data_IF_527439625914
#
_entry.id   IF_527439625914
#
_cell.length_a   1.000
_cell.length_b   1.000
_cell.length_c   1.000
_cell.angle_alpha   90.00
_cell.angle_beta   90.00
_cell.angle_gamma   90.00
#
_symmetry.space_group_name_H-M   'P 1'
#
loop_
_entity.id
_entity.type
_entity.pdbx_description
1 polymer ?
#
# COMPACT_ATOMS: atom_id res chain seq x y z
N UNK A 1 -12.04 18.56 0.01
CA UNK A 1 -10.74 18.71 -0.77
C UNK A 1 -9.99 19.66 0.21
N UNK A 2 -8.66 18.60 0.80
CA UNK A 2 -7.83 19.24 1.58
C UNK A 2 -6.71 19.19 1.07
N UNK A 3 -5.93 19.96 2.01
CA UNK A 3 -4.29 20.06 1.76
C UNK A 3 -3.79 19.48 2.54
N UNK A 4 -2.68 19.02 2.58
CA UNK A 4 -2.14 18.10 3.23
C UNK A 4 -0.46 18.23 2.80
N UNK A 5 0.95 18.73 4.33
CA UNK A 5 1.58 18.23 4.21
C UNK A 5 1.84 16.74 4.50
N UNK A 6 3.38 16.56 4.04
CA UNK A 6 3.51 14.86 4.02
C UNK A 6 5.04 15.26 4.14
N UNK A 7 5.42 13.92 4.55
CA UNK A 7 6.79 12.92 5.10
C UNK A 7 6.43 12.02 4.61
N UNK A 8 7.51 11.68 4.14
CA UNK A 8 8.05 9.50 3.88
C UNK A 8 9.74 10.05 4.20
N UNK A 9 10.23 9.71 5.26
CA UNK A 9 12.09 8.99 5.12
C UNK A 9 11.98 7.56 5.88
N UNK A 10 13.30 7.06 5.19
CA UNK A 10 13.64 5.73 5.64
C UNK A 10 15.54 5.78 5.87
N UNK A 11 15.50 5.11 7.08
CA UNK A 11 17.07 5.37 7.05
C UNK A 11 17.02 3.66 7.16
N UNK A 12 18.28 3.32 6.51
CA UNK A 12 18.79 1.94 6.62
C UNK A 12 20.05 1.81 6.97
N UNK A 13 20.66 1.53 8.42
CA UNK A 13 22.09 0.84 9.22
C UNK A 13 22.80 -0.03 8.85
N UNK A 14 23.05 -0.60 8.16
CA UNK A 14 24.41 -1.73 8.33
C UNK A 14 25.20 -1.75 9.38
N UNK A 15 25.42 -3.12 10.22
CA UNK A 15 26.82 -3.52 10.93
C UNK A 15 27.57 -3.34 10.28
N UNK A 16 28.45 -3.81 9.07
CA UNK A 16 29.21 -3.63 9.08
C UNK A 16 29.23 -3.25 6.96
N UNK A 17 30.04 -2.73 6.41
CA UNK A 17 29.91 -1.73 5.21
C UNK A 17 29.60 -3.23 3.63
N UNK A 18 28.68 -2.64 2.97
CA UNK A 18 28.22 -3.35 2.09
C UNK A 18 28.60 -2.44 1.03
N UNK A 19 28.22 -3.80 -0.44
CA UNK A 19 29.23 -2.96 -1.54
C UNK A 19 28.48 -3.13 -2.75
N UNK A 20 28.01 -2.59 -3.79
CA UNK A 20 27.07 -3.02 -5.00
C UNK A 20 25.76 -2.83 -4.47
N UNK A 21 25.24 -2.03 -3.79
CA UNK A 21 23.67 -1.99 -3.53
C UNK A 21 23.07 -1.54 -4.73
N UNK A 22 22.10 -2.15 -5.55
CA UNK A 22 21.07 -2.09 -6.44
C UNK A 22 19.97 -1.77 -5.37
N UNK A 23 19.17 -0.81 -5.98
CA UNK A 23 17.98 -0.34 -4.75
C UNK A 23 16.60 0.18 -6.07
N UNK A 24 15.24 -0.12 -5.86
CA UNK A 24 14.28 0.50 -5.96
C UNK A 24 13.00 0.54 -4.86
N UNK A 25 12.69 1.90 -4.91
CA UNK A 25 11.96 2.84 -3.76
C UNK A 25 11.28 3.57 -4.50
N UNK A 26 9.48 3.36 -3.93
CA UNK A 26 8.46 3.94 -3.94
C UNK A 26 7.82 4.83 -2.75
N UNK A 27 8.63 5.77 -2.83
CA UNK A 27 8.09 6.83 -2.01
C UNK A 27 7.35 8.19 -1.92
N UNK A 28 7.54 8.19 -3.35
CA UNK A 28 6.69 9.67 -4.30
C UNK A 28 5.31 9.18 -4.48
N UNK A 29 4.29 10.18 -3.84
CA UNK A 29 3.08 10.14 -4.20
C UNK A 29 3.09 10.62 -5.42
N UNK A 30 2.05 10.02 -6.81
CA UNK A 30 1.75 10.13 -8.18
C UNK A 30 0.56 11.77 -8.06
N UNK A 31 1.02 12.34 -8.54
CA UNK A 31 -0.12 13.74 -9.63
C UNK A 31 -1.47 12.50 -10.56
N UNK A 32 -2.25 12.62 -9.59
CA UNK A 32 -3.95 11.71 -10.65
C UNK A 32 -4.93 12.86 -10.52
N UNK A 33 -5.81 11.85 -10.93
CA UNK A 33 -7.61 13.26 -10.69
C UNK A 33 -7.95 12.89 -9.40
N UNK A 34 -7.33 12.55 -8.62
CA UNK A 34 -7.88 12.42 -7.26
C UNK A 34 -6.98 13.21 -6.16
N UNK A 35 -5.97 13.64 -6.81
CA UNK A 35 -4.90 14.11 -5.77
C UNK A 35 -3.23 14.85 -6.51
N UNK A 36 -3.37 16.18 -6.18
CA UNK A 36 -2.69 17.05 -6.70
C UNK A 36 -1.56 17.00 -6.27
N UNK A 37 0.25 16.86 -6.45
CA UNK A 37 0.92 16.59 -5.39
C UNK A 37 2.07 17.84 -5.80
N UNK A 38 3.00 18.28 -5.03
CA UNK A 38 3.88 19.49 -5.37
C UNK A 38 5.14 18.51 -4.18
N UNK A 39 6.03 18.52 -4.76
CA UNK A 39 7.53 18.08 -4.69
C UNK A 39 8.31 18.81 -3.79
N UNK A 40 8.68 19.26 -2.73
CA UNK A 40 9.07 20.69 -2.02
C UNK A 40 10.45 20.13 -1.81
N UNK A 41 11.29 19.07 -1.68
CA UNK A 41 12.22 18.23 -1.64
C UNK A 41 12.55 16.32 -2.08
N UNK A 42 13.05 15.89 -2.26
CA UNK A 42 13.41 14.72 -2.33
C UNK A 42 14.86 14.07 -2.63
N UNK A 43 15.47 13.49 -1.62
CA UNK A 43 16.77 12.71 -2.14
C UNK A 43 16.68 11.62 -1.68
N UNK A 44 18.03 10.89 -1.92
CA UNK A 44 18.27 9.51 -2.45
C UNK A 44 20.24 9.71 -1.84
N UNK A 45 20.45 9.27 -0.57
CA UNK A 45 21.94 9.31 -0.07
C UNK A 45 21.99 7.93 0.21
N UNK A 46 23.78 7.61 -0.14
CA UNK A 46 24.36 7.80 -0.85
C UNK A 46 23.92 7.17 -2.21
N UNK A 47 23.81 7.83 -3.36
CA UNK A 47 23.48 7.06 -4.55
C UNK A 47 24.57 7.46 -6.23
N UNK A 48 25.14 7.02 -6.93
CA UNK A 48 26.10 6.98 -7.87
C UNK A 48 25.21 7.69 -9.15
N UNK A 49 23.91 6.63 -9.31
CA UNK A 49 22.80 6.79 -10.15
C UNK A 49 21.63 6.49 -9.73
N UNK A 50 20.77 7.56 -9.91
CA UNK A 50 19.05 7.36 -9.87
C UNK A 50 18.79 7.22 -11.54
N UNK A 51 17.38 6.78 -11.17
CA UNK A 51 16.99 6.37 -12.46
C UNK A 51 15.15 6.67 -12.09
N UNK A 52 14.45 7.34 -12.78
CA UNK A 52 12.91 7.69 -12.28
C UNK A 52 12.35 6.51 -13.69
N UNK A 53 11.99 5.64 -13.25
CA UNK A 53 10.92 4.89 -13.98
C UNK A 53 9.36 4.17 -13.47
N UNK A 54 8.84 4.20 -13.97
CA UNK A 54 6.99 3.97 -14.13
C UNK A 54 6.91 2.31 -14.55
N UNK A 55 6.30 2.00 -13.38
CA UNK A 55 6.04 0.37 -13.66
C UNK A 55 4.73 -0.44 -14.32
N UNK A 56 4.62 -1.54 -14.49
CA UNK A 56 3.71 -1.56 -15.17
C UNK A 56 2.03 -1.67 -15.02
N UNK A 57 2.48 -1.52 -13.16
CA UNK A 57 0.82 -0.18 -13.01
C UNK A 57 0.77 0.92 -12.86
N UNK A 58 1.46 1.64 -13.77
CA UNK A 58 1.40 3.23 -13.81
C UNK A 58 2.36 4.04 -12.32
N UNK A 59 2.87 2.98 -11.36
CA UNK A 59 3.37 3.32 -10.34
C UNK A 59 4.55 4.06 -10.63
N UNK A 60 5.14 5.29 -9.96
CA UNK A 60 6.43 5.81 -9.79
C UNK A 60 7.50 4.79 -9.26
N UNK A 61 8.91 5.20 -9.61
CA UNK A 61 9.75 4.27 -8.55
C UNK A 61 11.03 4.54 -9.16
N UNK A 62 11.42 4.80 -8.00
CA UNK A 62 13.39 5.27 -8.63
C UNK A 62 14.23 4.11 -8.54
N UNK A 63 14.79 3.57 -9.42
CA UNK A 63 16.28 2.51 -9.15
C UNK A 63 17.21 3.23 -9.30
N UNK A 64 18.38 2.58 -8.33
CA UNK A 64 19.32 3.21 -8.49
C UNK A 64 20.14 2.49 -8.08
N UNK A 65 21.76 2.61 -7.93
CA UNK A 65 23.02 2.02 -6.85
C UNK A 65 23.96 2.79 -6.51
N UNK A 66 24.68 2.18 -5.52
CA UNK A 66 25.79 2.28 -4.95
C UNK A 66 27.10 1.49 -5.29
N UNK A 67 28.09 1.92 -5.73
CA UNK A 67 28.81 0.79 -6.60
C UNK A 67 30.10 0.99 -4.91
N UNK A 68 30.62 1.68 -4.27
CA UNK A 68 30.95 1.64 -3.22
C UNK A 68 30.75 1.20 -1.89
N UNK A 69 31.07 1.08 -0.47
CA UNK A 69 31.39 0.40 0.43
C UNK A 69 30.52 1.78 0.88
N UNK A 70 29.29 0.96 1.95
CA UNK A 70 28.30 2.12 2.26
C UNK A 70 27.84 1.37 3.50
N UNK A 71 27.74 1.87 5.05
CA UNK A 71 27.10 1.52 6.44
C UNK A 71 25.96 2.39 6.27
N UNK A 72 25.13 2.80 5.59
CA UNK A 72 23.99 3.64 5.53
C UNK A 72 23.05 3.51 3.82
N UNK A 73 22.12 3.98 3.86
CA UNK A 73 21.06 4.08 2.62
C UNK A 73 20.38 4.62 3.17
N UNK A 74 19.77 5.85 2.93
CA UNK A 74 18.66 6.95 3.40
C UNK A 74 18.48 7.12 2.42
N UNK A 75 16.79 7.36 2.12
CA UNK A 75 15.97 8.51 0.81
C UNK A 75 14.64 8.83 1.76
N UNK A 76 14.31 9.66 1.17
CA UNK A 76 13.01 10.85 1.55
C UNK A 76 12.18 11.49 0.52
N UNK A 77 11.31 11.92 0.87
CA UNK A 77 10.45 13.29 0.03
C UNK A 77 9.63 13.94 1.35
N UNK A 78 9.35 15.15 1.18
CA UNK A 78 8.51 15.70 1.54
C UNK A 78 7.46 16.82 0.71
N UNK A 79 6.68 16.96 0.85
CA UNK A 79 5.73 17.97 -0.12
C UNK A 79 4.60 18.14 0.29
N UNK A 80 3.45 18.83 -0.14
CA UNK A 80 2.25 18.50 -0.04
C UNK A 80 1.23 18.56 -1.21
N UNK A 81 0.26 17.64 -0.78
CA UNK A 81 -0.75 17.18 -1.61
C UNK A 81 -2.22 18.05 -1.29
N UNK A 82 -2.94 18.06 -2.55
CA UNK A 82 -4.07 18.97 -2.33
C UNK A 82 -5.28 16.97 -2.96
N UNK A 83 -5.96 16.65 -1.78
CA UNK A 83 -6.70 15.80 -2.40
C UNK A 83 -7.99 15.67 -2.36
N UNK A 84 -8.71 15.16 -2.94
CA UNK A 84 -10.35 14.47 -3.44
C UNK A 84 -10.73 13.33 -3.61
N UNK A 85 -9.94 12.63 -2.36
CA UNK A 85 -10.63 11.38 -2.89
C UNK A 85 -12.08 10.82 -2.32
N UNK A 86 -12.79 11.55 -2.14
CA UNK A 86 -13.95 10.94 -2.05
C UNK A 86 -14.27 10.92 -3.41
N UNK A 87 -14.19 11.23 -4.75
CA UNK A 87 -14.58 11.42 -6.48
C UNK A 87 -14.19 9.83 -6.69
N UNK A 88 -14.74 9.17 -7.51
CA UNK A 88 -14.51 7.89 -8.35
C UNK A 88 -13.38 8.17 -9.00
N UNK A 89 -12.69 7.66 -8.64
CA UNK A 89 -11.26 7.61 -9.85
C UNK A 89 -11.05 6.91 -11.47
N UNK A 90 -11.36 7.44 -12.39
CA UNK A 90 -11.95 7.05 -13.44
C UNK A 90 -10.67 6.48 -14.43
N UNK A 91 -10.39 5.20 -13.69
CA UNK A 91 -9.27 4.89 -14.39
C UNK A 91 -9.68 3.29 -14.80
N UNK A 92 -8.88 3.15 -16.09
CA UNK A 92 -9.40 1.77 -17.32
C UNK A 92 -9.33 0.61 -15.64
N UNK A 93 -10.22 -0.27 -15.80
CA UNK A 93 -10.04 -2.07 -15.44
C UNK A 93 -9.47 -2.88 -16.43
N UNK A 94 -8.16 -3.05 -15.88
CA UNK A 94 -6.93 -3.71 -15.95
C UNK A 94 -7.83 -5.41 -15.35
N UNK A 95 -7.99 -6.62 -16.37
CA UNK A 95 -8.39 -7.79 -15.87
C UNK A 95 -7.90 -8.61 -15.30
N UNK A 96 -6.65 -8.06 -14.57
CA UNK A 96 -5.85 -8.98 -13.99
C UNK A 96 -6.42 -8.45 -12.18
N UNK A 97 -6.85 -7.46 -12.07
CA UNK A 97 -7.64 -7.01 -10.97
C UNK A 97 -8.91 -7.70 -10.36
N UNK A 98 -9.69 -8.50 -11.47
CA UNK A 98 -10.16 -9.89 -11.01
C UNK A 98 -10.44 -10.81 -10.58
N UNK A 99 -9.04 -11.14 -10.65
CA UNK A 99 -8.44 -12.79 -10.56
C UNK A 99 -7.58 -12.13 -9.11
N UNK A 100 -7.15 -13.92 -8.21
CA UNK A 100 -6.27 -13.36 -6.91
C UNK A 100 -5.54 -13.25 -7.37
N UNK A 101 -4.31 -12.95 -6.46
CA UNK A 101 -2.70 -13.26 -6.53
C UNK A 101 -2.14 -14.27 -5.82
N UNK A 102 -0.64 -14.35 -5.63
CA UNK A 102 -0.28 -14.96 -4.51
C UNK A 102 -0.63 -14.69 -3.08
N UNK A 103 -0.89 -13.39 -2.68
CA UNK A 103 -1.25 -13.14 -1.49
C UNK A 103 -2.75 -12.69 -1.33
N UNK A 104 -3.73 -13.11 -2.17
CA UNK A 104 -5.13 -12.39 -2.37
C UNK A 104 -5.67 -13.79 -2.68
N UNK A 105 -5.13 -15.07 -2.11
CA UNK A 105 -5.62 -16.15 -2.88
C UNK A 105 -6.76 -16.91 -2.04
N UNK A 106 -8.29 -17.68 -2.86
CA UNK A 106 -9.27 -18.21 -2.30
C UNK A 106 -9.02 -19.00 -1.15
N UNK A 107 -8.12 -19.18 0.07
CA UNK A 107 -7.44 -19.75 1.36
C UNK A 107 -8.87 -20.65 1.92
N UNK A 108 -9.17 -21.84 2.28
CA UNK A 108 -10.55 -22.74 2.89
C UNK A 108 -11.02 -21.61 4.12
N UNK A 109 -10.11 -21.04 4.83
CA UNK A 109 -10.62 -20.48 5.89
C UNK A 109 -11.32 -19.08 5.24
N UNK A 110 -11.00 -18.55 4.58
CA UNK A 110 -11.80 -17.22 4.25
C UNK A 110 -13.19 -17.51 3.07
N UNK A 111 -12.64 -18.92 2.47
CA UNK A 111 -13.95 -18.84 1.62
C UNK A 111 -15.20 -19.90 2.67
N UNK A 112 -14.70 -20.60 3.56
CA UNK A 112 -16.07 -20.87 4.62
C UNK A 112 -16.83 -19.66 5.02
N UNK A 113 -15.56 -18.30 5.46
CA UNK A 113 -16.10 -17.50 6.20
C UNK A 113 -16.99 -16.75 5.11
N UNK A 114 -16.60 -16.19 3.86
CA UNK A 114 -17.89 -15.68 2.66
C UNK A 114 -18.94 -16.86 2.80
N UNK A 115 -18.48 -17.38 2.73
CA UNK A 115 -19.90 -18.85 2.23
C UNK A 115 -21.14 -18.45 3.63
N UNK A 116 -20.70 -18.17 4.92
CA UNK A 116 -21.34 -18.23 6.17
C UNK A 116 -22.03 -16.70 6.24
N UNK A 117 -21.60 -15.65 4.96
CA UNK A 117 -21.94 -14.16 4.95
C UNK A 117 -23.59 -14.28 4.26
N UNK A 118 -24.72 -13.58 4.53
CA UNK A 118 -25.57 -13.68 3.66
C UNK A 118 -24.96 -11.95 2.67
N UNK A 119 -24.55 -11.90 2.10
CA UNK A 119 -23.93 -10.98 1.39
C UNK A 119 -25.31 -10.38 0.72
N UNK A 120 -25.48 -9.04 0.93
CA UNK A 120 -26.78 -8.46 0.12
C UNK A 120 -26.79 -8.11 -1.41
N UNK A 121 -27.72 -8.11 -1.94
CA UNK A 121 -28.32 -7.98 -2.90
C UNK A 121 -27.65 -6.56 -3.90
N UNK A 122 -27.18 -5.96 -4.43
CA UNK A 122 -26.59 -4.24 -4.70
C UNK A 122 -25.99 -4.24 -5.49
N UNK A 123 -25.34 -2.88 -5.88
CA UNK A 123 -24.21 -2.20 -6.15
C UNK A 123 -22.61 -2.80 -5.72
N UNK A 124 -21.61 -2.88 -6.44
CA UNK A 124 -20.15 -3.48 -5.71
C UNK A 124 -20.14 -2.74 -4.79
N UNK A 125 -20.30 -1.26 -4.65
CA UNK A 125 -20.10 -0.58 -3.39
C UNK A 125 -20.82 -0.96 -1.75
N UNK A 126 -22.16 -0.91 -1.94
CA UNK A 126 -22.76 -1.61 -0.94
C UNK A 126 -22.16 -3.48 -0.44
N UNK A 127 -22.52 -4.03 -1.22
CA UNK A 127 -21.33 -5.19 -1.02
C UNK A 127 -20.03 -5.34 -0.71
N UNK A 128 -19.36 -4.41 -1.07
CA UNK A 128 -18.01 -4.29 -0.33
C UNK A 128 -17.73 -4.00 0.58
N UNK A 129 -18.82 -2.72 1.13
CA UNK A 129 -18.85 -2.03 1.94
C UNK A 129 -19.34 -3.20 3.52
N UNK A 130 -19.97 -4.19 3.16
CA UNK A 130 -20.38 -5.41 4.08
C UNK A 130 -20.12 -5.76 4.20
N UNK A 131 -18.90 -6.05 2.88
CA UNK A 131 -17.84 -7.53 3.12
C UNK A 131 -16.64 -6.82 4.16
N UNK A 132 -16.49 -5.18 4.26
CA UNK A 132 -15.48 -4.59 5.22
C UNK A 132 -15.95 -5.10 6.09
N UNK A 133 -17.12 -4.20 6.95
CA UNK A 133 -17.20 -4.35 8.05
C UNK A 133 -17.57 -5.45 8.90
N UNK A 134 -17.92 -6.55 7.90
CA UNK A 134 -17.58 -8.23 8.07
C UNK A 134 -16.69 -8.50 8.91
N UNK A 135 -15.42 -8.56 8.07
CA UNK A 135 -14.25 -8.63 8.20
C UNK A 135 -13.47 -7.92 9.47
N UNK A 136 -13.52 -6.50 9.32
CA UNK A 136 -13.46 -5.71 10.44
C UNK A 136 -13.79 -5.99 11.74
N UNK A 137 -15.37 -6.41 12.29
CA UNK A 137 -15.57 -7.22 13.28
C UNK A 137 -15.50 -8.49 13.34
N UNK A 138 -14.20 -9.18 12.60
CA UNK A 138 -13.48 -10.51 12.74
C UNK A 138 -12.24 -10.49 12.92
N UNK A 139 -11.50 -9.61 12.52
CA UNK A 139 -9.89 -9.61 12.65
C UNK A 139 -9.63 -8.46 13.93
N UNK A 140 -8.35 -9.01 14.89
CA UNK A 140 -7.86 -7.74 15.48
C UNK A 140 -6.98 -7.77 15.36
N UNK A 141 -6.51 -5.89 14.88
CA UNK A 141 -5.56 -5.42 14.78
C UNK A 141 -4.72 -5.59 15.61
N UNK A 142 -2.83 -6.28 15.14
CA UNK A 142 -2.01 -6.28 16.16
C UNK A 142 -0.74 -6.25 15.21
N UNK A 143 0.31 -5.44 15.60
CA UNK A 143 1.73 -5.40 15.00
C UNK A 143 2.41 -6.76 15.12
N UNK A 144 2.85 -7.03 14.36
CA UNK A 144 4.12 -8.09 14.95
C UNK A 144 3.47 -9.59 14.69
N UNK A 145 1.87 -9.89 14.53
CA UNK A 145 1.32 -10.90 14.69
C UNK A 145 1.62 -11.58 13.04
N UNK A 146 2.14 -10.43 12.04
CA UNK A 146 2.38 -10.77 10.67
C UNK A 146 3.33 -10.70 9.85
N UNK A 147 3.91 -10.86 9.01
CA UNK A 147 4.95 -10.36 8.08
C UNK A 147 4.49 -10.08 6.53
N UNK A 148 5.86 -9.34 6.04
CA UNK A 148 5.54 -9.19 4.69
C UNK A 148 5.51 -9.96 3.42
N UNK A 149 5.27 -11.16 4.37
CA UNK A 149 5.11 -12.71 3.30
C UNK A 149 4.05 -13.11 3.53
N UNK A 150 3.23 -13.06 4.86
CA UNK A 150 1.89 -13.61 5.34
C UNK A 150 0.96 -13.24 3.97
N UNK A 151 0.19 -14.30 3.55
CA UNK A 151 -1.38 -14.41 3.11
C UNK A 151 -2.38 -13.83 3.64
N UNK A 152 -3.13 -13.92 3.04
CA UNK A 152 -4.60 -13.44 3.08
C UNK A 152 -5.10 -14.50 4.05
N UNK A 153 -4.76 -15.80 3.74
CA UNK A 153 -5.16 -17.23 4.09
C UNK A 153 -4.90 -17.31 5.80
N UNK A 154 -2.91 -16.89 5.75
CA UNK A 154 -2.60 -17.64 6.96
C UNK A 154 -2.83 -15.78 8.05
N UNK A 155 -2.95 -14.82 7.57
CA UNK A 155 -3.33 -13.53 8.08
C UNK A 155 -5.38 -13.88 9.02
N UNK A 156 -6.08 -14.48 8.17
CA UNK A 156 -7.11 -14.51 8.41
C UNK A 156 -7.13 -15.76 9.80
N UNK A 157 -6.68 -17.02 9.35
CA UNK A 157 -6.81 -18.10 10.23
C UNK A 157 -6.27 -17.80 11.45
N UNK A 158 -5.29 -16.79 12.05
CA UNK A 158 -4.48 -15.98 12.93
C UNK A 158 -5.43 -15.09 13.75
N UNK A 159 -6.61 -14.98 12.51
CA UNK A 159 -7.68 -13.34 13.35
C UNK A 159 -7.23 -11.98 13.70
N UNK A 160 -5.94 -12.20 13.42
CA UNK A 160 -4.90 -10.84 13.84
C UNK A 160 -3.93 -10.65 12.48
N UNK A 161 -3.44 -9.06 12.66
CA UNK A 161 -3.10 -8.74 11.71
C UNK A 161 -3.09 -7.15 11.56
N UNK A 162 -1.90 -6.39 10.46
CA UNK A 162 -2.10 -5.12 10.31
C UNK A 162 -2.69 -4.51 9.11
N UNK A 163 -3.09 -3.34 8.88
CA UNK A 163 -3.39 -3.03 7.68
C UNK A 163 -2.94 -3.87 6.05
N UNK A 164 -1.79 -4.26 5.90
CA UNK A 164 -1.39 -4.95 4.84
C UNK A 164 -2.88 -6.33 4.64
N UNK A 165 -2.79 -7.19 5.84
CA UNK A 165 -3.30 -8.54 5.72
C UNK A 165 -4.90 -7.97 5.70
N UNK A 166 -5.46 -7.05 6.42
CA UNK A 166 -7.17 -6.59 6.32
C UNK A 166 -7.09 -6.17 4.76
N UNK A 167 -5.67 -5.52 4.33
CA UNK A 167 -6.75 -5.33 2.45
C UNK A 167 -6.55 -6.55 1.78
N UNK A 168 -5.49 -7.51 2.40
CA UNK A 168 -5.12 -8.68 1.38
C UNK A 168 -6.72 -9.63 1.19
N UNK A 169 -7.42 -9.46 2.48
CA UNK A 169 -8.42 -10.42 2.61
C UNK A 169 -9.87 -9.53 2.28
N UNK A 170 -9.55 -8.41 2.52
CA UNK A 170 -10.93 -7.54 1.99
C UNK A 170 -10.61 -8.07 -0.15
N UNK A 171 -9.57 -7.66 -1.02
CA UNK A 171 -9.54 -7.99 -1.98
C UNK A 171 -9.82 -9.73 -2.32
N UNK A 172 -9.57 -10.62 -1.53
CA UNK A 172 -9.88 -11.75 -1.64
C UNK A 172 -11.62 -11.93 -1.69
N UNK A 173 -11.99 -11.72 -0.55
CA UNK A 173 -13.61 -11.37 -0.32
C UNK A 173 -14.22 -10.69 -1.49
N UNK A 174 -13.55 -9.38 -2.36
CA UNK A 174 -14.43 -8.44 -2.57
C UNK A 174 -14.28 -9.61 -4.53
N UNK A 175 -13.06 -10.16 -4.83
CA UNK A 175 -13.00 -11.07 -5.55
C UNK A 175 -14.00 -12.08 -5.97
N UNK A 176 -14.26 -12.72 -4.66
CA UNK A 176 -15.36 -13.60 -4.50
C UNK A 176 -16.61 -13.70 -4.72
N UNK A 177 -17.18 -12.16 -4.20
CA UNK A 177 -17.86 -11.80 -4.87
C UNK A 177 -17.97 -11.28 -5.92
N UNK A 178 -17.12 -11.32 -7.37
CA UNK A 178 -17.18 -10.98 -8.30
C UNK A 178 -16.94 -9.71 -8.58
N UNK A 179 -16.45 -9.00 -7.71
CA UNK A 179 -16.16 -7.52 -7.35
C UNK A 179 -14.65 -7.30 -7.37
N UNK A 180 -14.14 -6.53 -8.81
CA UNK A 180 -12.66 -6.42 -8.63
C UNK A 180 -12.05 -5.64 -7.94
N UNK A 181 -11.00 -5.74 -7.31
CA UNK A 181 -10.59 -5.23 -6.10
C UNK A 181 -8.62 -5.10 -6.37
N UNK A 182 -7.78 -3.83 -5.99
CA UNK A 182 -6.73 -3.33 -6.03
C UNK A 182 -6.22 -3.31 -4.72
N UNK A 183 -4.69 -3.41 -4.37
CA UNK A 183 -4.37 -3.23 -3.10
C UNK A 183 -3.69 -1.53 -3.45
N UNK A 184 -3.88 -1.13 -2.26
CA UNK A 184 -3.16 0.76 -2.59
C UNK A 184 -2.34 0.61 -1.16
N UNK A 185 -0.97 1.11 -1.18
CA UNK A 185 -0.27 2.12 -0.33
C UNK A 185 -0.40 3.09 -0.62
N UNK A 186 0.05 3.86 0.63
CA UNK A 186 -0.16 5.59 0.89
C UNK A 186 0.29 5.80 2.08
N UNK A 187 -0.01 7.08 2.42
CA UNK A 187 -0.16 7.20 3.71
C UNK A 187 -1.43 7.96 3.92
N UNK A 188 -1.45 8.34 5.40
CA UNK A 188 -2.37 8.82 6.47
C UNK A 188 -2.01 9.85 7.28
N UNK A 189 -3.60 10.88 7.52
CA UNK A 189 -3.22 11.90 8.90
C UNK A 189 -2.78 11.67 9.87
N UNK A 190 -1.67 12.07 10.31
CA UNK A 190 -0.91 11.46 11.61
C UNK A 190 0.52 10.92 11.33
N UNK A 191 1.09 10.38 12.52
CA UNK A 191 2.35 10.10 12.57
C UNK A 191 2.39 8.21 12.42
N UNK A 192 3.57 8.08 12.33
CA UNK A 192 3.91 6.37 11.86
C UNK A 192 3.99 6.16 10.71
N UNK A 193 3.66 4.91 10.05
CA UNK A 193 4.07 3.95 8.59
C UNK A 193 3.25 4.36 7.25
N UNK A 194 3.62 3.99 6.82
CA UNK A 194 2.83 3.61 5.25
C UNK A 194 1.78 3.15 6.03
N UNK A 195 0.20 3.31 5.13
CA UNK A 195 -1.11 2.50 5.46
C UNK A 195 -1.50 2.02 3.84
N UNK A 196 -2.27 0.42 4.23
CA UNK A 196 -2.72 0.34 3.04
C UNK A 196 -4.36 0.24 3.27
N UNK A 197 -4.47 -0.14 2.18
CA UNK A 197 -5.83 0.04 1.78
C UNK A 197 -6.36 -0.62 0.26
N UNK A 198 -7.86 -0.70 0.12
CA UNK A 198 -8.52 -1.74 -0.72
C UNK A 198 -9.38 -0.26 -2.05
N UNK A 199 -8.84 -0.58 -3.09
CA UNK A 199 -9.76 0.20 -4.10
C UNK A 199 -10.32 -0.90 -4.88
N UNK A 200 -11.71 -0.71 -5.10
CA UNK A 200 -12.80 -1.41 -5.49
C UNK A 200 -13.57 -0.68 -6.99
N UNK A 201 -13.81 -1.74 -7.99
CA UNK A 201 -13.99 -1.05 -9.24
C UNK A 201 -15.67 -1.29 -9.26
N UNK A 202 -16.10 0.01 -9.49
CA UNK A 202 -17.51 -0.06 -9.28
C UNK A 202 -18.41 0.16 -10.22
N UNK A 203 -18.10 0.18 -11.60
CA UNK A 203 -18.28 0.10 -13.10
C UNK A 203 -17.78 1.25 -13.65
N UNK A 204 -17.65 2.73 -13.10
CA UNK A 204 -17.56 3.31 -13.10
C UNK A 204 -15.96 4.11 -13.02
N UNK A 205 -15.72 3.23 -11.91
CA UNK A 205 -14.16 3.96 -11.67
C UNK A 205 -13.76 2.56 -10.22
N UNK A 206 -12.88 3.53 -9.60
CA UNK A 206 -11.93 2.93 -8.51
C UNK A 206 -12.49 3.56 -7.18
N UNK A 207 -12.83 2.82 -5.88
CA UNK A 207 -13.41 3.39 -5.24
C UNK A 207 -12.76 3.16 -3.59
N UNK A 208 -11.88 3.90 -2.67
CA UNK A 208 -11.62 3.28 -1.87
C UNK A 208 -12.21 2.90 -0.96
N UNK A 209 -11.42 2.07 0.35
CA UNK A 209 -12.26 1.49 1.42
C UNK A 209 -11.10 0.83 2.09
N UNK A 210 -10.83 1.50 3.26
CA UNK A 210 -10.12 1.07 4.52
C UNK A 210 -10.89 0.19 5.60
N UNK A 211 -10.16 -1.15 5.38
CA UNK A 211 -10.63 -2.34 6.40
C UNK A 211 -9.85 -2.35 7.29
N UNK A 212 -9.25 -1.52 7.24
CA UNK A 212 -8.49 -1.63 9.16
C UNK A 212 -9.21 -0.78 9.39
N UNK A 213 -10.06 0.29 9.49
CA UNK A 213 -10.63 1.40 10.54
C UNK A 213 -12.29 1.43 10.06
N UNK A 214 -12.72 0.45 8.76
CA UNK A 214 -14.15 0.50 9.05
C UNK A 214 -14.35 1.25 7.86
N UNK A 215 -13.98 2.11 7.10
CA UNK A 215 -13.76 3.51 6.94
C UNK A 215 -14.15 3.79 5.26
N UNK A 216 -14.54 5.08 4.74
CA UNK A 216 -14.41 4.80 3.46
C UNK A 216 -13.07 5.55 3.28
N UNK A 217 -12.03 5.50 1.93
CA UNK A 217 -11.13 6.58 1.71
C UNK A 217 -11.72 8.03 2.05
N UNK A 218 -11.27 8.91 2.54
CA UNK A 218 -11.28 10.41 2.05
C UNK A 218 -10.25 11.49 2.03
N UNK A 219 -10.26 12.58 2.25
CA UNK A 219 -9.25 13.25 1.76
C UNK A 219 -7.74 13.67 2.61
N UNK A 220 -8.23 12.49 3.44
CA UNK A 220 -7.13 12.38 4.49
C UNK A 220 -6.00 11.53 4.24
N UNK A 221 -6.51 10.83 2.83
CA UNK A 221 -5.28 10.19 2.46
C UNK A 221 -4.68 10.64 1.07
N UNK A 222 -3.19 9.74 1.17
CA UNK A 222 -2.22 10.28 0.03
C UNK A 222 -1.92 9.34 -0.07
N UNK A 223 -1.94 8.73 -1.69
CA UNK A 223 -1.53 7.29 -2.39
C UNK A 223 -0.45 7.64 -3.01
N UNK A 224 0.68 6.70 -2.69
CA UNK A 224 1.92 5.86 -3.41
C UNK A 224 1.51 5.42 -4.55
N UNK A 225 1.47 4.24 -4.71
CA UNK A 225 1.18 2.93 -5.21
C UNK A 225 -0.08 2.70 -5.53
N UNK A 226 -0.44 1.66 -6.30
CA UNK A 226 -1.44 0.52 -6.23
C UNK A 226 -0.82 -0.76 -7.31
N UNK A 227 -1.83 -1.84 -7.19
CA UNK A 227 -1.31 -3.45 -6.96
C UNK A 227 -1.98 -4.25 -6.91
N UNK A 228 -1.83 -5.66 -7.51
CA UNK A 228 -2.75 -6.35 -6.90
C UNK A 228 -2.44 -7.09 -5.63
N UNK A 229 -1.56 -6.83 -5.36
CA UNK A 229 -1.15 -7.18 -3.68
C UNK A 229 -0.03 -6.80 -3.37
N UNK A 230 0.58 -6.61 -1.93
CA UNK A 230 1.55 -5.86 -1.65
C UNK A 230 3.22 -6.01 -1.94
N UNK A 231 3.44 -7.68 -2.88
CA UNK A 231 4.32 -7.62 -3.90
C UNK A 231 4.74 -6.58 -5.11
N UNK A 232 3.65 -6.14 -5.31
CA UNK A 232 3.34 -5.18 -6.90
C UNK A 232 3.30 -3.61 -6.07
N UNK A 233 3.26 -3.61 -4.91
CA UNK A 233 3.59 -2.07 -4.02
C UNK A 233 4.73 -1.90 -3.40
N UNK A 234 5.88 -3.14 -3.05
CA UNK A 234 6.87 -2.61 -2.07
C UNK A 234 7.38 -1.74 -2.30
N UNK A 235 7.21 -0.69 -1.17
CA UNK A 235 7.99 0.81 -1.28
C UNK A 235 9.84 0.91 -1.08
N UNK A 236 10.35 -0.41 -0.59
CA UNK A 236 11.95 -0.43 -0.54
C UNK A 236 11.86 -1.99 -0.18
N UNK A 237 13.20 -1.58 -1.73
CA UNK A 237 13.59 -3.16 -2.27
C UNK A 237 14.88 -2.70 -2.66
N UNK A 238 16.36 -3.72 -2.18
CA UNK A 238 17.35 -3.77 -2.50
C UNK A 238 18.20 -5.05 -2.24
N UNK A 239 19.15 -5.02 -3.11
CA UNK A 239 20.17 -5.62 -2.79
C UNK A 239 22.01 -5.39 -2.59
N UNK A 240 22.33 -6.65 -2.38
CA UNK A 240 23.71 -5.83 -1.92
C UNK A 240 24.97 -6.52 -1.96
N UNK A 241 25.97 -6.67 -2.00
CA UNK A 241 27.16 -7.59 -1.64
C UNK A 241 27.21 -7.31 -0.17
N UNK A 242 27.73 -8.30 0.49
CA UNK A 242 27.71 -8.45 1.93
C UNK A 242 27.19 -9.45 3.20
N UNK A 243 27.90 -9.49 4.23
CA UNK A 243 26.69 -9.81 4.96
C UNK A 243 26.62 -9.03 6.06
N UNK A 244 25.73 -8.58 6.63
CA UNK A 244 25.35 -7.69 7.98
C UNK A 244 23.73 -7.74 8.37
N UNK A 245 23.60 -7.29 9.50
CA UNK A 245 22.61 -7.68 9.84
C UNK A 245 22.32 -5.62 9.62
N UNK A 246 20.54 -5.42 9.78
CA UNK A 246 20.34 -4.38 8.88
C UNK A 246 19.72 -3.76 10.08
N UNK A 247 19.63 -2.62 10.29
CA UNK A 247 18.26 -1.69 11.42
C UNK A 247 17.62 -0.79 10.00
N UNK A 248 16.23 -0.65 10.26
CA UNK A 248 15.36 0.16 9.17
C UNK A 248 14.67 1.47 10.55
N UNK A 249 14.64 1.87 9.97
CA UNK A 249 13.57 3.44 10.49
C UNK A 249 12.86 3.87 9.58
N UNK A 250 11.39 3.77 9.74
CA UNK A 250 10.94 4.58 8.40
C UNK A 250 9.79 5.78 9.23
N UNK A 251 9.52 6.97 8.94
CA UNK A 251 9.63 8.26 9.49
C UNK A 251 8.05 8.18 8.19
N UNK A 252 7.16 8.42 8.86
CA UNK A 252 5.74 8.99 7.79
C UNK A 252 4.80 9.86 8.55
N UNK A 253 5.11 11.29 8.06
CA UNK A 253 3.76 12.08 8.86
C UNK A 253 3.30 12.90 7.75
N UNK A 254 1.77 13.01 7.82
CA UNK A 254 0.72 13.71 7.31
C UNK A 254 0.20 14.74 8.64
N UNK A 255 0.15 16.03 7.59
CA UNK A 255 -0.65 17.18 8.63
C UNK A 255 -1.56 17.86 7.69
N UNK A 256 -2.75 18.51 7.92
CA UNK A 256 -4.03 19.46 7.16
C UNK A 256 -3.00 20.62 7.67
N UNK A 257 -2.90 21.41 6.73
CA UNK A 257 -2.81 22.50 6.33
C UNK A 257 -3.47 23.83 5.82
N UNK A 258 -3.36 24.79 6.27
CA UNK A 258 -4.50 25.75 5.74
C UNK A 258 -4.01 26.43 4.04
#
# INVERSE_FOLDING_TARGET
MRKLRFLYRTILKFDTPVRGHSFAIRCIPPTNQVQQVNIEERYVTPADCINEVTDGFGNLRYVGRINDYNTGFEYGVRGTAVVQSMQVQKEPLHGMYKYPSAFTGFAPSIRAFYESLTVPEGDALSRAVFLMHALYETMQYESGSTSIYTTAGEAFEKRKGVCQDYAHILIALCKMAGIPARYVVGMMIGEGYTHAWVEIYTGEGWYGLDPTNDLHIDDYYIKIAHGRDYADCIVDRGIFNGFTNQQQEIVVSVEEIS
#
